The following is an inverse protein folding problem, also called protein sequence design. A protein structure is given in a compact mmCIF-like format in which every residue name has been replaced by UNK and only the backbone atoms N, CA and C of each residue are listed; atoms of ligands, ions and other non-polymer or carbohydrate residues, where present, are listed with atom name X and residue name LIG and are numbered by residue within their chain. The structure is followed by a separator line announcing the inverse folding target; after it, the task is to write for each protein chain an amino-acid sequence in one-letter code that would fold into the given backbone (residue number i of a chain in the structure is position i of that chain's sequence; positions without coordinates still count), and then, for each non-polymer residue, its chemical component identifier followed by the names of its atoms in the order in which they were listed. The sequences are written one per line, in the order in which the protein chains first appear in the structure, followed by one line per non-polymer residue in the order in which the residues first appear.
data_IF_557669300474
#
_entry.id   IF_557669300474
#
_cell.length_a   1.000
_cell.length_b   1.000
_cell.length_c   1.000
_cell.angle_alpha   90.00
_cell.angle_beta   90.00
_cell.angle_gamma   90.00
#
_symmetry.space_group_name_H-M   'P 1'
#
loop_
_entity.id
_entity.type
_entity.pdbx_description
1 polymer ?
#
# COMPACT_ATOMS: atom_id res chain seq x y z
N UNK A 1 -15.85 -20.34 -2.00
CA UNK A 1 -16.89 -19.59 -2.71
C UNK A 1 -16.32 -18.93 -3.69
N UNK A 2 -16.67 -18.98 -4.47
CA UNK A 2 -16.06 -18.02 -6.16
C UNK A 2 -16.24 -16.39 -6.10
N UNK A 3 -14.80 -15.48 -6.16
CA UNK A 3 -15.01 -14.00 -6.28
C UNK A 3 -15.84 -13.79 -6.84
N UNK A 4 -16.72 -12.94 -6.56
CA UNK A 4 -18.09 -12.23 -7.33
C UNK A 4 -17.32 -11.39 -8.58
N UNK A 5 -17.86 -11.84 -9.78
CA UNK A 5 -17.21 -11.14 -10.91
C UNK A 5 -17.90 -9.46 -11.46
N UNK A 6 -16.82 -8.90 -10.98
CA UNK A 6 -17.46 -7.49 -11.72
C UNK A 6 -17.37 -6.93 -13.12
N UNK A 7 -18.34 -6.40 -13.68
CA UNK A 7 -17.47 -6.11 -15.40
C UNK A 7 -16.65 -4.68 -15.11
N UNK A 8 -16.03 -4.64 -16.56
CA UNK A 8 -14.88 -3.25 -16.61
C UNK A 8 -15.21 -2.07 -15.40
N UNK A 9 -16.52 -1.58 -16.32
CA UNK A 9 -17.20 -0.54 -15.22
C UNK A 9 -17.21 -0.67 -14.33
N UNK A 10 -17.73 -1.37 -13.74
CA UNK A 10 -17.76 -1.97 -11.59
C UNK A 10 -16.04 -1.81 -11.31
N UNK A 11 -15.08 -2.30 -12.07
CA UNK A 11 -13.69 -2.66 -11.61
C UNK A 11 -13.08 -0.64 -11.86
N UNK A 12 -13.79 0.12 -12.62
CA UNK A 12 -13.29 1.45 -13.02
C UNK A 12 -13.91 2.12 -11.99
N UNK A 13 -15.05 1.74 -11.34
CA UNK A 13 -15.89 2.70 -10.70
C UNK A 13 -15.51 2.29 -8.81
N UNK A 14 -15.32 0.88 -8.94
CA UNK A 14 -14.52 0.55 -7.34
C UNK A 14 -12.97 1.34 -7.34
N UNK A 15 -12.18 1.37 -8.60
CA UNK A 15 -10.76 1.72 -8.13
C UNK A 15 -10.81 2.92 -8.27
N UNK A 16 -12.13 3.82 -8.32
CA UNK A 16 -12.63 5.26 -7.86
C UNK A 16 -12.95 5.52 -6.82
N UNK A 17 -13.38 5.01 -6.52
CA UNK A 17 -13.79 4.91 -4.39
C UNK A 17 -12.53 4.46 -3.88
N UNK A 18 -11.97 3.78 -4.35
CA UNK A 18 -10.62 3.51 -3.72
C UNK A 18 -9.46 4.40 -3.54
N UNK A 19 -9.29 5.14 -4.96
CA UNK A 19 -8.54 6.44 -4.94
C UNK A 19 -9.46 7.48 -4.24
N UNK A 20 -10.03 7.84 -4.18
CA UNK A 20 -10.62 8.97 -3.20
C UNK A 20 -10.83 8.68 -2.06
N UNK A 21 -11.15 7.64 -1.62
CA UNK A 21 -10.73 6.61 0.06
C UNK A 21 -9.12 7.13 0.22
N UNK A 22 -8.18 6.75 -0.16
CA UNK A 22 -6.66 7.36 0.54
C UNK A 22 -6.62 8.43 0.23
N UNK A 23 -7.21 9.44 -1.05
CA UNK A 23 -6.55 10.70 -0.86
C UNK A 23 -7.20 11.23 0.03
N UNK A 24 -8.45 10.94 0.45
CA UNK A 24 -9.48 11.64 1.76
C UNK A 24 -7.90 11.32 3.30
N UNK A 25 -7.82 9.97 3.07
CA UNK A 25 -7.20 9.31 4.58
C UNK A 25 -5.81 10.01 4.39
N UNK A 26 -5.33 9.98 2.95
CA UNK A 26 -4.14 11.06 3.09
C UNK A 26 -4.34 12.46 3.73
N UNK A 27 -5.01 13.30 3.51
CA UNK A 27 -5.50 14.60 3.96
C UNK A 27 -5.55 14.88 5.35
N UNK A 28 -6.47 14.00 5.72
CA UNK A 28 -6.94 13.64 7.22
C UNK A 28 -5.79 13.83 8.04
N UNK A 29 -4.41 12.75 7.64
CA UNK A 29 -3.37 12.56 8.11
C UNK A 29 -2.42 13.15 8.44
N UNK A 30 -2.34 14.14 7.03
CA UNK A 30 -1.18 14.39 7.12
C UNK A 30 -0.53 16.04 7.99
N UNK A 31 -1.78 16.12 8.37
CA UNK A 31 -1.57 17.39 9.83
C UNK A 31 -0.86 17.08 11.24
N UNK A 32 -1.38 15.92 11.49
CA UNK A 32 -1.03 14.70 12.37
C UNK A 32 0.53 14.33 12.62
N UNK A 33 0.87 13.76 10.85
CA UNK A 33 1.74 13.22 10.87
C UNK A 33 3.34 13.47 10.71
N UNK A 34 4.18 13.03 11.12
CA UNK A 34 5.45 13.42 11.35
C UNK A 34 6.72 13.22 10.81
N UNK A 35 7.86 14.05 10.47
CA UNK A 35 8.67 13.44 9.45
C UNK A 35 9.21 11.80 10.38
N UNK A 36 10.00 11.04 9.36
CA UNK A 36 10.90 10.06 9.91
C UNK A 36 12.20 10.55 11.40
N UNK A 37 12.20 9.54 12.00
CA UNK A 37 13.32 10.41 13.30
C UNK A 37 14.82 9.67 12.45
N UNK A 38 15.38 10.60 13.04
CA UNK A 38 17.06 10.53 12.95
C UNK A 38 17.23 8.87 12.48
N UNK A 39 16.82 8.10 13.71
CA UNK A 39 17.40 6.74 13.71
C UNK A 39 16.99 5.91 12.15
N UNK A 40 15.65 6.15 11.99
CA UNK A 40 14.62 5.28 10.62
C UNK A 40 15.04 6.16 9.72
N UNK A 41 15.48 7.00 9.64
CA UNK A 41 16.02 7.71 8.58
C UNK A 41 17.33 7.07 8.02
N UNK A 42 18.14 7.10 9.16
CA UNK A 42 19.57 6.26 8.76
C UNK A 42 19.77 5.13 8.22
N UNK A 43 18.54 4.42 9.11
CA UNK A 43 18.17 3.05 7.96
C UNK A 43 17.55 2.82 7.30
N UNK A 44 17.01 3.32 6.64
CA UNK A 44 16.00 3.44 5.15
C UNK A 44 16.96 4.04 4.45
N UNK A 45 18.01 4.91 4.92
CA UNK A 45 19.09 5.25 3.76
C UNK A 45 19.98 4.01 3.32
N UNK A 46 19.79 5.01 1.61
CA UNK A 46 20.60 3.57 0.79
C UNK A 46 19.50 2.26 0.11
N UNK A 47 18.37 2.57 0.74
CA UNK A 47 17.28 1.52 0.23
C UNK A 47 16.12 2.61 -0.29
N UNK A 48 15.69 3.58 -0.15
CA UNK A 48 14.83 4.84 -0.32
C UNK A 48 15.70 5.98 -0.82
N UNK A 49 15.49 6.82 -2.12
CA UNK A 49 15.93 8.03 -2.02
C UNK A 49 15.43 9.21 -0.63
N UNK A 50 16.71 10.14 -0.73
CA UNK A 50 16.60 10.82 0.16
C UNK A 50 15.62 11.79 0.16
N UNK A 51 14.36 11.79 -0.98
CA UNK A 51 13.51 12.65 -1.17
C UNK A 51 12.48 11.82 -0.70
N UNK A 52 12.32 11.01 -0.88
CA UNK A 52 11.40 9.41 -0.44
C UNK A 52 11.10 10.15 1.05
N UNK A 53 12.55 9.66 1.20
CA UNK A 53 12.58 10.00 3.34
C UNK A 53 12.03 10.99 3.78
N UNK A 54 12.33 12.28 3.33
CA UNK A 54 12.17 13.61 3.63
C UNK A 54 10.90 13.60 3.50
N UNK A 55 9.69 13.28 2.43
CA UNK A 55 8.54 13.79 2.13
C UNK A 55 8.03 12.85 2.66
N UNK A 56 7.97 11.44 3.57
CA UNK A 56 7.21 10.89 4.17
C UNK A 56 6.82 11.26 5.36
N UNK A 57 5.63 10.76 5.93
CA UNK A 57 5.48 11.17 7.25
C UNK A 57 4.52 10.30 7.60
N UNK A 58 5.15 9.61 9.34
CA UNK A 58 4.35 8.68 9.79
C UNK A 58 3.26 9.28 11.22
N UNK A 59 2.54 8.74 10.95
CA UNK A 59 1.57 8.87 12.05
C UNK A 59 0.85 7.69 12.76
N UNK A 60 1.80 7.78 14.51
CA UNK A 60 0.81 6.19 15.41
C UNK A 60 -0.37 6.71 16.12
N UNK A 61 -0.97 5.82 15.69
CA UNK A 61 -2.32 6.08 16.35
C UNK A 61 -2.16 5.80 17.58
N UNK A 62 -2.98 6.57 18.95
CA UNK A 62 -2.92 6.26 20.10
C UNK A 62 -4.62 5.98 20.61
N UNK A 63 -4.97 4.75 19.99
CA UNK A 63 -6.45 4.28 20.74
C UNK A 63 -7.49 4.33 19.52
N UNK A 64 -6.71 4.83 18.77
CA UNK A 64 -7.69 5.14 17.63
C UNK A 64 -7.64 4.02 16.47
N UNK A 65 -8.80 3.95 15.47
CA UNK A 65 -8.66 2.91 14.57
C UNK A 65 -8.58 3.82 13.20
N UNK A 66 -8.39 2.88 11.79
CA UNK A 66 -8.38 3.63 10.73
C UNK A 66 -9.85 2.96 10.15
N UNK A 67 -11.01 3.68 10.21
CA UNK A 67 -11.89 2.88 9.49
C UNK A 67 -12.27 2.39 8.45
N UNK A 68 -12.97 1.43 7.90
CA UNK A 68 -12.97 1.12 6.86
C UNK A 68 -14.29 1.74 5.78
N UNK A 69 -13.31 1.94 4.57
CA UNK A 69 -14.48 2.47 3.43
C UNK A 69 -15.81 2.58 3.53
N UNK A 70 -16.49 3.49 3.59
CA UNK A 70 -17.74 3.42 3.23
C UNK A 70 -18.60 2.92 2.48
N UNK A 71 -17.51 2.95 1.18
CA UNK A 71 -18.79 1.51 0.15
C UNK A 71 -18.22 0.46 0.43
N UNK A 72 -17.95 -0.22 1.24
CA UNK A 72 -17.72 -1.54 1.86
C UNK A 72 -19.02 -2.21 2.27
N UNK A 73 -19.80 -1.68 2.49
CA UNK A 73 -21.17 -2.31 2.55
C UNK A 73 -21.75 -2.64 1.27
N UNK A 74 -21.89 -1.82 0.33
CA UNK A 74 -21.99 -1.91 -1.11
C UNK A 74 -21.25 -3.39 -2.10
N UNK A 75 -19.97 -3.15 -1.55
CA UNK A 75 -19.10 -4.59 -2.06
C UNK A 75 -19.60 -5.52 -1.46
N UNK A 76 -19.85 -5.44 0.02
CA UNK A 76 -20.11 -6.43 0.19
C UNK A 76 -21.90 -7.29 0.07
N UNK A 77 -22.89 -6.24 -0.27
CA UNK A 77 -23.99 -7.07 -0.81
C UNK A 77 -23.56 -7.31 -2.50
N UNK A 78 -22.62 -7.25 -3.21
CA UNK A 78 -22.00 -7.91 -3.93
C UNK A 78 -21.80 -9.18 -3.67
N UNK A 79 -21.45 -10.03 -2.41
CA UNK A 79 -20.73 -10.94 -2.38
C UNK A 79 -19.81 -10.98 -1.65
N UNK A 80 -18.73 -9.63 -1.91
CA UNK A 80 -17.16 -9.53 -1.51
C UNK A 80 -17.35 -9.90 0.09
N UNK A 81 -17.20 -10.91 0.66
CA UNK A 81 -17.22 -11.31 2.43
C UNK A 81 -15.56 -11.36 2.67
N UNK A 82 -14.60 -11.09 2.18
CA UNK A 82 -13.34 -11.34 2.51
C UNK A 82 -12.36 -9.66 1.89
N UNK A 83 -13.23 -8.61 2.21
CA UNK A 83 -13.06 -7.32 1.97
C UNK A 83 -11.55 -7.26 3.45
N UNK A 84 -10.54 -6.14 2.86
CA UNK A 84 -9.80 -6.08 3.92
C UNK A 84 -10.04 -5.51 5.39
N UNK A 85 -9.77 -5.94 6.19
CA UNK A 85 -10.23 -5.12 7.22
C UNK A 85 -9.25 -3.57 8.10
N UNK A 86 -9.50 -2.48 7.38
CA UNK A 86 -8.45 -1.61 7.94
C UNK A 86 -8.17 -1.18 9.21
N UNK A 87 -8.63 -1.74 10.13
CA UNK A 87 -9.19 -1.61 11.65
C UNK A 87 -7.90 -2.66 12.43
N UNK A 88 -7.92 -3.51 11.52
CA UNK A 88 -6.73 -4.79 11.88
C UNK A 88 -5.30 -5.15 11.56
N UNK A 89 -5.22 -3.75 10.23
CA UNK A 89 -4.08 -4.00 9.46
C UNK A 89 -3.09 -3.10 11.03
N UNK A 90 -1.74 -3.21 11.00
CA UNK A 90 -1.03 -2.95 11.67
C UNK A 90 -0.59 -1.25 11.41
N UNK A 91 -0.08 -1.43 10.23
CA UNK A 91 -0.31 0.00 9.11
C UNK A 91 -0.83 -0.65 7.78
N UNK A 92 -1.13 1.10 7.61
CA UNK A 92 -1.62 1.31 6.03
C UNK A 92 -0.90 2.56 5.64
N UNK A 93 -0.35 2.52 4.29
CA UNK A 93 0.03 4.06 3.82
C UNK A 93 -1.14 4.49 2.37
N UNK A 94 -0.98 5.91 3.16
CA UNK A 94 -1.98 6.84 2.07
C UNK A 94 -0.53 7.65 1.27
N UNK A 95 -0.16 7.49 -0.07
CA UNK A 95 0.59 8.14 -0.82
C UNK A 95 1.62 8.28 0.04
N UNK A 96 2.01 9.47 0.66
CA UNK A 96 3.06 9.96 1.54
C UNK A 96 2.65 10.01 3.18
N UNK A 97 1.86 9.63 3.55
CA UNK A 97 1.49 9.63 4.93
C UNK A 97 1.43 7.74 5.30
N UNK A 98 2.59 7.27 6.25
CA UNK A 98 2.20 6.45 6.27
C UNK A 98 1.05 5.95 8.39
N UNK A 99 0.13 5.41 8.24
CA UNK A 99 -0.89 5.55 9.68
C UNK A 99 -0.16 4.09 10.05
N UNK A 100 -0.09 4.02 11.76
CA UNK A 100 0.12 2.82 12.24
C UNK A 100 -0.76 2.57 13.44
N UNK A 101 -1.20 1.64 14.09
CA UNK A 101 -1.75 1.53 14.90
C UNK A 101 -1.30 1.04 16.10
N UNK A 102 0.33 0.94 15.78
CA UNK A 102 1.15 1.17 16.79
C UNK A 102 2.44 1.07 16.77
N UNK A 103 3.58 1.28 16.98
CA UNK A 103 4.86 1.48 17.27
C UNK A 103 5.63 0.58 16.08
N UNK A 104 6.03 1.26 14.96
CA UNK A 104 6.95 0.49 13.30
C UNK A 104 7.91 0.05 14.22
N UNK A 105 7.89 -1.56 14.12
CA UNK A 105 8.98 -2.27 13.60
C UNK A 105 10.16 -1.76 12.38
N UNK A 106 11.23 -1.64 12.59
CA UNK A 106 12.01 -1.27 11.14
C UNK A 106 11.18 -2.19 9.86
N UNK A 107 10.91 -3.34 10.12
CA UNK A 107 10.37 -4.64 8.93
C UNK A 107 9.10 -3.98 8.28
N UNK A 108 8.25 -3.48 9.23
CA UNK A 108 7.15 -2.87 9.31
C UNK A 108 6.97 -1.54 8.42
N UNK A 109 8.03 -0.90 8.84
CA UNK A 109 8.23 0.27 8.42
C UNK A 109 8.57 0.42 7.06
N UNK A 110 9.90 -0.25 6.85
CA UNK A 110 10.63 -0.62 5.17
C UNK A 110 9.51 -1.29 4.68
N UNK A 111 8.28 -2.11 4.96
CA UNK A 111 7.16 -2.88 3.91
C UNK A 111 6.71 -1.60 3.51
N UNK A 112 6.13 -0.84 4.47
CA UNK A 112 5.30 0.72 4.16
C UNK A 112 5.53 1.46 3.32
N UNK A 113 6.90 1.75 3.14
CA UNK A 113 7.64 2.82 2.41
C UNK A 113 8.06 2.34 1.00
N UNK A 114 7.75 1.14 1.01
CA UNK A 114 8.20 0.49 -0.63
C UNK A 114 6.47 0.77 -0.96
N UNK A 115 5.45 0.51 -0.09
CA UNK A 115 4.24 1.43 -1.29
C UNK A 115 4.37 2.73 -1.07
N UNK A 116 5.01 3.56 -0.40
CA UNK A 116 5.30 5.10 -0.77
C UNK A 116 5.58 5.00 -2.20
N UNK A 117 6.86 4.28 -2.17
CA UNK A 117 7.74 4.29 -3.72
C UNK A 117 6.52 3.94 -4.65
N UNK A 118 6.00 3.00 -4.40
CA UNK A 118 5.13 2.23 -5.35
C UNK A 118 3.68 3.86 -5.93
N UNK A 119 3.31 4.45 -4.55
CA UNK A 119 2.43 5.96 -5.05
C UNK A 119 2.99 6.66 -5.61
N UNK A 120 4.29 6.76 -5.48
CA UNK A 120 5.35 8.03 -6.26
C UNK A 120 5.39 7.83 -7.59
N UNK A 121 5.57 6.30 -7.92
CA UNK A 121 6.09 5.86 -9.52
C UNK A 121 4.54 5.28 -10.43
N UNK A 122 3.44 5.73 -9.82
CA UNK A 122 2.27 4.81 -10.08
C UNK A 122 1.02 6.10 -9.70
N UNK A 123 1.14 6.79 -8.89
CA UNK A 123 0.28 7.93 -8.54
C UNK A 123 -0.83 7.10 -7.86
N UNK A 124 -2.28 7.60 -7.48
CA UNK A 124 -3.01 7.29 -6.81
C UNK A 124 -3.71 6.54 -7.53
N UNK A 125 -4.59 6.89 -8.87
CA UNK A 125 -5.36 6.15 -9.60
C UNK A 125 -5.08 5.00 -10.23
N UNK A 126 -3.44 4.97 -10.45
CA UNK A 126 -3.39 3.99 -10.96
C UNK A 126 -2.77 2.74 -9.97
N UNK A 127 -2.45 3.46 -8.94
CA UNK A 127 -1.84 2.58 -7.67
C UNK A 127 -3.44 1.60 -7.21
N UNK A 128 -4.39 2.03 -7.42
CA UNK A 128 -5.87 2.03 -7.08
C UNK A 128 -6.37 0.92 -7.95
N UNK A 129 -6.68 1.30 -8.81
CA UNK A 129 -6.50 0.02 -10.00
C UNK A 129 -5.87 -0.77 -10.08
N UNK A 130 -4.63 -1.24 -9.86
CA UNK A 130 -3.53 -2.32 -9.77
C UNK A 130 -4.11 -2.68 -8.29
N UNK A 131 -4.76 -2.36 -7.32
CA UNK A 131 -5.18 -3.23 -6.11
C UNK A 131 -6.16 -3.56 -6.22
N UNK A 132 -7.41 -2.97 -6.68
CA UNK A 132 -8.53 -3.59 -7.43
C UNK A 132 -8.50 -4.98 -7.47
N UNK A 133 -7.57 -4.56 -9.22
CA UNK A 133 -7.35 -5.70 -9.87
C UNK A 133 -6.75 -7.06 -9.36
N UNK A 134 -5.86 -6.86 -8.63
CA UNK A 134 -5.01 -7.58 -7.55
C UNK A 134 -5.77 -8.35 -6.69
N UNK A 135 -6.70 -7.70 -6.08
CA UNK A 135 -7.52 -8.07 -4.97
C UNK A 135 -8.44 -9.36 -5.87
N UNK A 136 -9.50 -8.75 -6.59
CA UNK A 136 -10.06 -9.05 -7.44
C UNK A 136 -9.99 -10.88 -8.28
N UNK A 137 -8.75 -10.62 -8.74
CA UNK A 137 -8.14 -12.16 -9.31
C UNK A 137 -7.50 -12.69 -8.04
N UNK A 138 -6.40 -12.37 -7.31
CA UNK A 138 -6.06 -13.24 -6.24
C UNK A 138 -6.91 -14.24 -5.18
N UNK A 139 -8.30 -12.84 -5.09
CA UNK A 139 -8.75 -13.36 -4.06
C UNK A 139 -8.53 -13.31 -2.75
N UNK A 140 -7.83 -12.31 -2.33
CA UNK A 140 -6.81 -12.39 -0.81
C UNK A 140 -5.98 -10.86 -0.86
N UNK A 141 -6.01 -10.47 -0.15
CA UNK A 141 -5.29 -9.17 0.21
C UNK A 141 -3.56 -9.50 -0.19
N UNK A 142 -3.25 -10.77 0.45
CA UNK A 142 -1.36 -11.20 0.45
C UNK A 142 -1.00 -11.98 -1.07
N UNK A 143 -1.96 -11.91 -2.11
CA UNK A 143 -2.16 -12.11 -3.10
C UNK A 143 -2.14 -10.91 -4.52
N UNK A 144 -2.05 -9.72 -3.80
CA UNK A 144 -2.47 -8.61 -4.31
C UNK A 144 -0.68 -8.58 -4.90
N UNK A 145 -0.66 -7.90 -5.87
CA UNK A 145 0.61 -8.11 -6.55
C UNK A 145 1.82 -7.12 -6.25
N UNK A 146 0.85 -5.67 -5.79
CA UNK A 146 1.48 -4.55 -5.07
C UNK A 146 1.99 -5.15 -3.13
N UNK A 147 1.16 -5.92 -2.78
CA UNK A 147 1.80 -6.24 -1.36
C UNK A 147 2.96 -7.63 -1.59
N UNK A 148 2.83 -8.44 -2.98
CA UNK A 148 3.55 -8.94 -3.01
C UNK A 148 4.83 -8.83 -2.94
N UNK A 149 4.91 -7.49 -3.96
CA UNK A 149 6.05 -6.41 -4.03
C UNK A 149 6.89 -6.07 -2.41
N UNK A 150 5.95 -5.54 -1.78
CA UNK A 150 6.43 -4.89 -0.79
C UNK A 150 7.05 -6.11 -0.01
N UNK A 151 6.24 -7.44 0.11
CA UNK A 151 6.61 -8.57 1.13
C UNK A 151 8.56 -8.82 0.46
N UNK A 152 7.85 -9.47 -1.28
CA UNK A 152 9.43 -9.56 -1.52
C UNK A 152 10.57 -8.76 -1.21
N UNK A 153 10.66 -7.53 -1.56
CA UNK A 153 11.27 -6.49 -0.86
C UNK A 153 11.84 -6.36 0.13
N UNK A 154 10.85 -6.86 1.34
CA UNK A 154 10.92 -6.14 2.72
C UNK A 154 11.86 -7.46 3.41
N UNK A 155 11.54 -8.68 3.24
CA UNK A 155 11.67 -10.14 2.90
C UNK A 155 13.58 -10.06 3.03
N UNK A 156 13.55 -9.42 1.68
CA UNK A 156 15.39 -9.05 1.54
C UNK A 156 15.84 -7.69 2.57
N UNK A 157 15.11 -6.67 2.70
CA UNK A 157 15.94 -6.11 4.18
C UNK A 157 16.10 -6.89 5.20
N UNK A 158 14.87 -8.07 5.58
CA UNK A 158 15.11 -8.29 7.10
C UNK A 158 16.32 -9.19 7.47
N UNK A 159 16.45 -10.30 5.78
CA UNK A 159 17.23 -10.90 5.96
C UNK A 159 18.77 -10.90 5.90
N UNK A 160 18.94 -9.47 5.27
CA UNK A 160 20.40 -8.92 5.31
C UNK A 160 20.25 -7.22 5.12
N UNK A 161 19.63 -6.66 6.08
CA UNK A 161 20.04 -5.32 5.81
C UNK A 161 20.95 -4.44 5.50
N UNK A 162 22.48 -4.87 5.81
CA UNK A 162 23.76 -4.58 5.43
C UNK A 162 23.69 -4.61 3.23
N UNK A 163 22.80 -5.40 3.16
CA UNK A 163 23.18 -5.17 1.57
C UNK A 163 22.03 -4.60 1.11
N UNK A 164 22.73 -3.12 1.04
CA UNK A 164 21.91 -1.80 0.07
C UNK A 164 21.01 -2.02 -1.30
N UNK A 165 20.14 -1.75 -1.52
CA UNK A 165 19.40 -1.95 -2.69
C UNK A 165 18.99 -0.81 -3.11
N UNK A 166 18.09 -0.77 -4.49
CA UNK A 166 17.36 0.61 -4.99
C UNK A 166 15.94 0.18 -4.90
N UNK A 167 15.18 0.49 -3.49
CA UNK A 167 13.97 0.20 -3.91
C UNK A 167 13.26 0.57 -5.46
N UNK A 168 13.43 1.92 -5.47
CA UNK A 168 12.94 3.02 -6.85
C UNK A 168 13.19 1.81 -8.10
N UNK A 169 14.41 1.38 -8.25
CA UNK A 169 14.90 0.48 -9.14
C UNK A 169 14.22 -0.71 -9.41
N UNK A 170 14.04 -1.51 -8.43
CA UNK A 170 13.11 -2.38 -8.01
C UNK A 170 11.44 -2.60 -8.42
N UNK A 171 10.96 -1.42 -7.84
CA UNK A 171 9.80 -0.88 -8.03
C UNK A 171 9.84 -0.58 -9.75
N UNK A 172 9.96 0.01 -9.87
CA UNK A 172 10.33 0.39 -11.30
C UNK A 172 10.76 -0.74 -12.43
N UNK A 173 11.50 -1.81 -12.11
CA UNK A 173 11.67 -3.26 -12.94
C UNK A 173 10.39 -3.88 -12.90
N UNK A 174 9.50 -3.74 -11.48
CA UNK A 174 8.27 -4.49 -11.84
C UNK A 174 7.21 -4.29 -12.26
N UNK A 175 7.45 -2.76 -12.51
CA UNK A 175 6.44 -1.89 -13.59
C UNK A 175 6.46 -2.11 -14.78
N UNK A 176 7.80 -2.26 -15.19
CA UNK A 176 7.98 -2.34 -16.46
C UNK A 176 8.12 -3.74 -17.40
N UNK A 177 8.21 -4.89 -15.91
CA UNK A 177 8.16 -6.44 -16.40
C UNK A 177 6.32 -6.13 -16.72
N UNK A 178 5.32 -5.84 -16.17
CA UNK A 178 4.42 -5.50 -16.14
C UNK A 178 3.42 -6.60 -14.46
N UNK A 179 4.76 -7.08 -13.91
CA UNK A 179 4.42 -8.01 -12.73
C UNK A 179 3.56 -7.51 -11.61
N UNK A 180 2.66 -6.02 -11.30
CA UNK A 180 2.42 -5.68 -10.66
C UNK A 180 0.69 -5.62 -11.09
N UNK A 181 0.56 -5.86 -12.65
CA UNK A 181 -0.32 -5.82 -13.43
C UNK A 181 -0.76 -7.72 -13.29
N UNK A 182 -1.84 -7.85 -13.47
CA UNK A 182 -2.85 -9.16 -13.29
C UNK A 182 -2.64 -9.38 -14.56
N UNK A 183 -1.90 -10.54 -14.98
CA UNK A 183 -2.39 -11.33 -16.15
C UNK A 183 -3.79 -11.18 -16.96
N UNK A 184 -3.73 -10.70 -18.05
CA UNK A 184 -5.39 -10.30 -18.39
C UNK A 184 -6.04 -11.60 -18.58
N UNK A 185 -7.60 -11.98 -18.02
CA UNK A 185 -8.13 -12.95 -18.11
C UNK A 185 -8.26 -12.87 -20.25
N UNK A 186 -8.64 -14.10 -20.70
CA UNK A 186 -8.45 -14.37 -21.71
C UNK A 186 -10.10 -14.74 -21.91
#
# INVERSE_FOLDING_TARGET
MATPRLTPEQIAQVSGLVAKYVATQCERSASRAIPLSVPQRALMGGFFSPLLIDETRLLVLQGEWVANPDFYPMLRSLGFNNLPDQSAMAAITFCDVVVSHGPFSNGLLFHELVHVEQYRQLGIPRFSGLYVRGFLNGGSYGAIPLEVNAYTLGGRFEQNPANRFSVEDEVRRWIAEGRLQVCRWN
#
